data_IF_191417137476
#
_entry.id   IF_191417137476
#
_cell.length_a   1.000
_cell.length_b   1.000
_cell.length_c   1.000
_cell.angle_alpha   90.00
_cell.angle_beta   90.00
_cell.angle_gamma   90.00
#
_symmetry.space_group_name_H-M   'P 1'
#
loop_
_entity.id
_entity.type
_entity.pdbx_description
1 polymer ?
#
# COMPACT_ATOMS: atom_id res chain seq x y z
N UNK A 1 4.92 25.66 9.54
CA UNK A 1 6.32 26.04 8.05
C UNK A 1 6.90 27.11 8.81
N UNK A 2 8.20 26.70 8.45
CA UNK A 2 9.72 27.43 9.14
C UNK A 2 9.61 26.86 10.40
N UNK A 3 9.43 26.18 11.25
CA UNK A 3 9.64 25.55 12.32
C UNK A 3 10.43 24.40 12.70
N UNK A 4 10.16 23.71 11.84
CA UNK A 4 10.82 22.29 11.58
C UNK A 4 11.13 22.11 10.38
N UNK A 5 12.59 21.36 10.32
CA UNK A 5 13.34 21.40 8.97
C UNK A 5 13.05 20.39 8.44
N UNK A 6 12.37 20.09 6.84
CA UNK A 6 12.00 18.90 6.47
C UNK A 6 13.44 18.09 5.73
N UNK A 7 12.43 16.79 6.02
CA UNK A 7 13.47 16.22 5.28
C UNK A 7 12.67 15.02 4.48
N UNK A 8 13.07 15.27 3.31
CA UNK A 8 12.27 14.06 1.85
C UNK A 8 11.66 12.90 2.24
N UNK A 9 10.46 12.24 2.08
CA UNK A 9 9.98 10.86 2.66
C UNK A 9 9.49 10.91 3.90
N UNK A 10 10.03 11.92 4.96
CA UNK A 10 9.97 11.99 6.40
C UNK A 10 8.41 12.76 6.80
N UNK A 11 7.20 12.47 7.37
CA UNK A 11 6.11 13.08 8.08
C UNK A 11 6.27 14.54 8.99
N UNK A 12 8.00 14.36 9.69
CA UNK A 12 8.51 14.70 10.62
C UNK A 12 7.80 14.94 11.70
N UNK A 13 7.61 15.52 12.91
CA UNK A 13 6.82 15.38 14.35
C UNK A 13 5.72 15.77 13.95
N UNK A 14 4.52 15.49 14.90
CA UNK A 14 2.91 15.34 14.95
C UNK A 14 2.67 16.96 15.30
N UNK A 15 1.52 17.14 14.64
CA UNK A 15 0.87 18.58 15.14
C UNK A 15 1.26 19.42 16.85
N UNK A 16 0.97 19.83 16.98
CA UNK A 16 0.89 20.63 18.79
C UNK A 16 -0.17 19.84 19.40
N UNK A 17 -0.72 18.63 20.28
CA UNK A 17 -1.05 18.16 20.77
C UNK A 17 -2.12 16.82 20.23
N UNK A 18 -1.21 16.68 19.26
CA UNK A 18 -1.38 15.06 18.69
C UNK A 18 -0.10 14.35 19.24
N UNK A 19 -0.53 13.16 19.72
CA UNK A 19 0.47 11.88 20.18
C UNK A 19 0.41 10.98 19.93
N UNK A 20 1.20 10.62 18.63
CA UNK A 20 1.46 9.81 17.61
C UNK A 20 2.76 9.15 18.06
N UNK A 21 2.37 7.42 18.07
CA UNK A 21 3.13 6.64 18.69
C UNK A 21 3.66 5.34 17.43
N UNK A 22 4.25 4.79 17.72
CA UNK A 22 5.13 3.40 16.87
C UNK A 22 4.58 2.80 18.37
N UNK A 23 3.58 1.39 17.88
CA UNK A 23 3.68 0.19 18.67
C UNK A 23 3.66 -1.04 18.09
N UNK A 24 3.77 -2.34 18.59
CA UNK A 24 3.87 -3.58 18.46
C UNK A 24 2.32 -4.18 18.01
N UNK A 25 2.17 -5.29 17.83
CA UNK A 25 0.89 -5.82 17.56
C UNK A 25 -0.04 -6.16 19.59
N UNK A 26 0.57 -5.92 20.22
CA UNK A 26 0.22 -5.86 21.18
C UNK A 26 -0.06 -4.53 21.92
N UNK A 27 0.14 -3.72 20.97
CA UNK A 27 0.06 -1.80 21.49
C UNK A 27 1.01 -1.24 22.21
N UNK A 28 2.43 -2.20 22.46
CA UNK A 28 3.33 -1.57 23.53
C UNK A 28 4.41 -0.78 22.29
N UNK A 29 4.62 0.38 23.17
CA UNK A 29 5.86 1.08 22.64
C UNK A 29 6.93 1.18 22.04
N UNK A 30 7.31 1.27 20.82
CA UNK A 30 8.70 0.45 20.17
C UNK A 30 9.62 2.16 20.71
N UNK A 31 10.70 1.66 20.33
CA UNK A 31 11.84 2.73 20.91
C UNK A 31 12.08 3.46 19.35
N UNK A 32 12.38 4.55 19.38
CA UNK A 32 13.00 5.15 18.28
C UNK A 32 13.92 4.48 17.37
N UNK A 33 14.03 4.46 16.20
CA UNK A 33 14.72 3.63 14.75
C UNK A 33 14.27 1.99 14.55
N UNK A 34 13.40 1.95 15.63
CA UNK A 34 12.57 0.58 15.32
C UNK A 34 11.22 0.69 14.36
N UNK A 35 10.73 0.27 13.52
CA UNK A 35 9.20 -0.15 13.21
C UNK A 35 8.06 -0.51 13.72
N UNK A 36 7.33 0.08 13.58
CA UNK A 36 5.43 -0.80 13.76
C UNK A 36 4.73 0.05 13.38
N UNK A 37 3.25 0.05 14.31
CA UNK A 37 2.00 0.44 13.67
C UNK A 37 1.83 1.40 13.90
N UNK A 38 1.26 2.50 13.03
CA UNK A 38 1.02 4.04 13.47
C UNK A 38 -0.12 4.11 14.54
N UNK A 39 -0.21 4.77 15.32
CA UNK A 39 -1.37 4.67 16.17
C UNK A 39 -1.66 6.41 16.78
N UNK A 40 -2.88 6.51 17.45
CA UNK A 40 -2.21 7.84 17.83
C UNK A 40 -3.08 7.71 19.52
N UNK A 41 -2.40 7.97 20.42
CA UNK A 41 -2.98 7.63 21.89
C UNK A 41 -4.09 8.36 22.37
N UNK A 42 -4.52 9.44 21.88
CA UNK A 42 -5.31 10.71 22.69
C UNK A 42 -6.16 11.14 21.30
N UNK A 43 -7.36 11.28 21.71
CA UNK A 43 -8.40 11.93 21.07
C UNK A 43 -7.97 13.03 20.80
N UNK A 44 -8.07 13.82 19.34
CA UNK A 44 -7.94 15.18 18.91
C UNK A 44 -9.54 15.80 18.16
N UNK A 45 -9.57 17.24 18.23
CA UNK A 45 -10.71 17.55 18.05
C UNK A 45 -11.41 17.30 16.35
N UNK A 46 -10.62 17.12 15.65
CA UNK A 46 -11.05 16.49 14.43
C UNK A 46 -11.01 15.26 13.92
N UNK A 47 -10.85 14.53 15.27
CA UNK A 47 -10.63 12.73 15.07
C UNK A 47 -12.77 12.38 14.77
N UNK A 48 -13.03 11.60 14.08
CA UNK A 48 -13.75 10.35 13.61
C UNK A 48 -14.52 10.16 14.50
N UNK A 49 -15.63 10.56 15.02
CA UNK A 49 -16.75 10.16 16.01
C UNK A 49 -17.38 9.05 15.89
N UNK A 50 -17.80 8.28 14.40
CA UNK A 50 -18.41 6.97 14.16
C UNK A 50 -18.71 7.08 13.03
N UNK A 51 -19.22 6.13 12.76
CA UNK A 51 -18.76 5.44 11.17
C UNK A 51 -20.93 5.53 11.04
N UNK A 52 -21.63 6.08 10.26
CA UNK A 52 -22.85 6.18 9.99
C UNK A 52 -23.68 4.68 9.75
N UNK A 53 -24.68 4.85 10.94
CA UNK A 53 -25.37 3.45 11.40
C UNK A 53 -24.42 2.07 11.52
N UNK A 54 -22.87 2.17 11.76
CA UNK A 54 -22.39 1.20 12.05
C UNK A 54 -21.49 1.45 13.11
N UNK A 55 -21.98 2.17 14.72
CA UNK A 55 -20.85 2.01 15.53
C UNK A 55 -19.79 0.68 16.25
N UNK A 56 -20.27 -0.25 15.65
CA UNK A 56 -19.48 -1.47 16.17
C UNK A 56 -18.38 -1.83 15.05
N UNK A 57 -18.73 -1.73 13.95
CA UNK A 57 -17.56 -1.49 12.70
C UNK A 57 -16.34 -0.23 12.73
N UNK A 58 -17.34 0.90 13.55
CA UNK A 58 -16.54 2.15 13.99
C UNK A 58 -15.18 1.45 15.20
N UNK A 59 -15.62 1.03 16.04
CA UNK A 59 -14.85 0.70 17.64
C UNK A 59 -13.89 -0.49 16.79
N UNK A 60 -14.41 -1.99 15.90
CA UNK A 60 -13.52 -2.78 15.56
C UNK A 60 -12.07 -2.18 14.68
N UNK A 61 -12.84 -1.34 13.88
CA UNK A 61 -11.53 -1.02 12.95
C UNK A 61 -10.94 0.32 13.49
N UNK A 62 -10.90 1.07 14.40
CA UNK A 62 -10.32 2.18 14.63
C UNK A 62 -9.73 2.10 16.30
N UNK A 63 -10.22 1.22 17.09
CA UNK A 63 -10.12 1.15 18.00
C UNK A 63 -10.07 -0.27 18.60
N UNK A 64 -9.09 -1.45 17.99
CA UNK A 64 -8.96 -3.02 18.16
C UNK A 64 -8.73 -3.15 19.76
N UNK A 65 -8.83 -4.01 20.30
CA UNK A 65 -8.73 -4.08 21.72
C UNK A 65 -7.07 -4.61 21.95
N UNK A 66 -6.64 -4.77 21.01
CA UNK A 66 -5.50 -5.24 20.93
C UNK A 66 -3.99 -4.54 21.05
N UNK A 67 -4.66 -3.30 20.87
CA UNK A 67 -3.93 -1.83 20.98
C UNK A 67 -4.45 -1.10 21.65
N UNK A 68 -4.84 -1.67 22.88
CA UNK A 68 -5.35 -0.62 24.34
C UNK A 68 -6.02 0.62 24.02
N UNK A 69 -7.12 0.47 23.17
CA UNK A 69 -7.83 1.67 22.90
C UNK A 69 -7.28 2.70 22.25
N UNK A 70 -6.15 2.52 21.52
CA UNK A 70 -5.51 3.79 20.94
C UNK A 70 -6.04 3.92 19.41
N UNK A 71 -6.10 4.87 18.54
CA UNK A 71 -6.50 4.74 17.57
C UNK A 71 -5.33 4.09 16.49
N UNK A 72 -5.98 3.60 15.72
CA UNK A 72 -5.27 3.05 14.45
C UNK A 72 -5.31 3.28 13.24
N UNK A 73 -4.72 4.29 12.64
CA UNK A 73 -4.35 4.58 11.51
C UNK A 73 -4.28 3.79 10.56
N UNK A 74 -3.94 2.46 10.66
CA UNK A 74 -3.85 1.50 9.32
C UNK A 74 -2.54 1.66 8.98
N UNK A 75 -1.99 2.19 8.75
CA UNK A 75 -0.52 2.30 8.90
C UNK A 75 0.50 1.95 9.16
N UNK A 76 1.95 1.37 8.54
CA UNK A 76 2.96 1.02 9.29
C UNK A 76 3.85 2.58 9.14
N UNK A 77 5.08 2.36 10.26
CA UNK A 77 5.75 3.30 10.13
C UNK A 77 7.12 3.02 10.89
N UNK A 78 7.66 4.27 10.84
CA UNK A 78 9.17 4.15 11.96
C UNK A 78 9.28 5.71 11.77
N UNK A 79 9.75 5.31 13.42
CA UNK A 79 10.23 6.66 14.05
C UNK A 79 12.16 6.62 13.90
N UNK A 80 12.66 8.12 13.15
CA UNK A 80 13.67 8.23 13.02
C UNK A 80 14.55 8.01 14.83
N UNK A 81 15.87 7.65 14.62
CA UNK A 81 15.99 7.02 16.31
C UNK A 81 16.76 8.80 16.60
N UNK A 82 17.37 9.52 15.55
CA UNK A 82 18.19 10.93 16.05
C UNK A 82 16.91 11.91 16.28
N UNK A 83 16.21 12.45 14.95
CA UNK A 83 15.40 13.22 14.95
C UNK A 83 13.99 12.81 15.54
N UNK A 84 13.57 11.93 15.65
CA UNK A 84 12.29 11.71 16.05
C UNK A 84 10.78 11.70 15.16
N UNK A 85 11.46 11.78 13.72
CA UNK A 85 10.54 12.26 12.88
C UNK A 85 10.14 10.85 12.53
N UNK A 86 8.73 11.18 11.68
CA UNK A 86 7.75 9.68 11.44
C UNK A 86 8.23 9.25 9.63
N UNK A 87 8.27 8.50 9.66
CA UNK A 87 8.28 8.07 8.05
C UNK A 87 7.49 6.69 8.12
N UNK A 88 6.09 6.92 7.19
CA UNK A 88 5.10 5.86 6.63
C UNK A 88 6.18 5.03 5.76
N UNK A 89 5.86 3.75 6.28
CA UNK A 89 6.55 2.26 5.40
C UNK A 89 5.45 2.01 4.76
N UNK A 90 4.11 2.28 4.46
CA UNK A 90 2.89 1.55 4.32
C UNK A 90 1.64 1.10 4.89
N UNK A 91 0.63 0.56 4.18
CA UNK A 91 -0.44 -0.16 4.99
C UNK A 91 -0.22 -0.96 5.62
N UNK A 92 -0.78 -1.00 6.74
CA UNK A 92 -0.82 -2.69 7.32
C UNK A 92 -0.90 -3.87 7.12
N UNK A 93 -2.18 -3.52 6.29
CA UNK A 93 -3.07 -4.56 5.51
C UNK A 93 -2.91 -4.91 4.02
N UNK A 94 -1.75 -3.85 3.78
CA UNK A 94 -0.66 -4.10 2.32
C UNK A 94 0.68 -4.53 2.38
N UNK A 95 0.69 -5.75 3.46
CA UNK A 95 1.57 -6.71 3.53
C UNK A 95 1.73 -7.83 2.71
N UNK A 96 2.64 -8.00 2.27
CA UNK A 96 2.73 -9.15 1.69
C UNK A 96 3.74 -10.34 2.59
N UNK A 97 3.19 -11.72 2.09
CA UNK A 97 3.79 -12.65 3.18
C UNK A 97 4.75 -14.01 1.88
N UNK A 98 5.33 -13.76 1.20
CA UNK A 98 6.11 -14.48 -0.01
C UNK A 98 6.55 -15.19 0.66
N UNK A 99 6.82 -16.43 0.42
CA UNK A 99 7.24 -17.56 1.17
C UNK A 99 7.97 -17.10 2.26
N UNK A 100 7.29 -17.09 3.46
CA UNK A 100 7.07 -16.51 5.02
C UNK A 100 8.08 -14.89 5.01
N UNK A 101 8.31 -14.40 3.97
CA UNK A 101 9.15 -13.13 3.88
C UNK A 101 8.12 -11.66 4.24
N UNK A 102 8.03 -11.17 5.04
CA UNK A 102 7.02 -9.76 5.40
C UNK A 102 7.47 -9.09 4.50
N UNK A 103 6.79 -8.33 3.58
CA UNK A 103 7.41 -7.34 2.03
C UNK A 103 5.87 -6.37 2.30
N UNK A 104 6.59 -4.86 2.15
CA UNK A 104 5.45 -3.93 1.87
C UNK A 104 5.50 -4.03 0.54
N UNK A 105 4.02 -3.33 -0.33
CA UNK A 105 3.93 -3.16 -1.69
C UNK A 105 4.36 -2.36 -2.40
N UNK A 106 4.76 -1.40 -1.24
CA UNK A 106 4.87 0.45 -1.15
C UNK A 106 6.62 -0.12 -1.86
N UNK A 107 7.23 -0.63 -1.35
CA UNK A 107 9.28 -1.12 -1.71
C UNK A 107 9.10 -0.93 -3.26
N UNK A 108 7.99 -2.36 -3.47
CA UNK A 108 7.95 -3.34 -4.73
C UNK A 108 7.60 -1.86 -6.27
N UNK A 109 6.46 -1.30 -5.74
CA UNK A 109 5.65 -0.28 -6.47
C UNK A 109 6.62 0.63 -6.61
N UNK A 110 7.33 1.15 -5.54
CA UNK A 110 8.82 2.34 -5.69
C UNK A 110 9.99 1.98 -6.75
N UNK A 111 10.13 0.57 -6.30
CA UNK A 111 11.11 0.20 -7.51
C UNK A 111 10.73 -0.27 -9.01
N UNK A 112 9.51 -0.16 -9.43
CA UNK A 112 8.63 -0.40 -10.60
C UNK A 112 9.05 1.23 -11.10
N UNK A 113 8.32 1.80 -10.03
CA UNK A 113 8.23 3.44 -10.61
C UNK A 113 9.82 4.33 -10.87
N UNK A 114 10.99 3.82 -10.21
CA UNK A 114 11.96 3.97 -10.44
C UNK A 114 12.93 3.76 -11.70
N UNK A 115 11.96 2.82 -12.48
CA UNK A 115 12.22 2.67 -13.97
C UNK A 115 11.32 3.97 -15.17
N UNK A 116 11.89 5.34 -14.49
CA UNK A 116 11.31 6.43 -15.19
C UNK A 116 11.36 6.29 -16.73
N UNK A 117 11.90 5.58 -17.12
CA UNK A 117 11.84 5.73 -18.76
C UNK A 117 10.45 5.04 -19.56
N UNK A 118 9.86 3.88 -18.45
CA UNK A 118 9.10 3.45 -18.54
C UNK A 118 7.32 3.51 -17.91
N UNK A 119 7.76 3.27 -16.98
CA UNK A 119 6.67 2.88 -15.90
C UNK A 119 6.16 4.45 -15.14
N UNK A 120 4.89 4.98 -15.72
CA UNK A 120 4.37 5.97 -14.93
C UNK A 120 4.02 5.85 -13.84
N UNK A 121 3.09 4.71 -13.73
CA UNK A 121 2.27 4.31 -12.22
C UNK A 121 2.53 2.83 -12.35
N UNK A 122 2.32 2.58 -10.85
CA UNK A 122 2.56 0.85 -10.50
C UNK A 122 1.59 1.04 -9.14
N UNK A 123 0.92 -0.43 -9.32
CA UNK A 123 0.21 -0.64 -7.79
C UNK A 123 0.27 -2.01 -7.69
N UNK A 124 0.84 -2.26 -6.24
CA UNK A 124 1.04 -3.82 -6.06
C UNK A 124 -0.03 -4.50 -5.20
N UNK A 125 -0.94 -5.52 -5.31
CA UNK A 125 -1.06 -6.00 -4.56
C UNK A 125 -0.90 -8.37 -4.24
N UNK A 126 -1.26 -8.85 -3.14
CA UNK A 126 -1.27 -10.29 -2.96
C UNK A 126 -2.21 -11.09 -3.45
N UNK A 127 -2.01 -12.26 -4.06
CA UNK A 127 -2.91 -13.32 -4.39
C UNK A 127 -2.45 -14.54 -3.85
N UNK A 128 -3.45 -15.20 -3.38
CA UNK A 128 -3.09 -16.54 -3.10
C UNK A 128 -2.13 -17.48 -4.44
N UNK A 129 -1.20 -18.01 -3.52
CA UNK A 129 -0.36 -18.76 -4.54
C UNK A 129 -0.08 -20.43 -3.39
N UNK A 130 0.24 -21.19 -4.30
CA UNK A 130 -0.16 -23.00 -3.40
C UNK A 130 1.46 -23.17 -3.56
N UNK A 131 2.42 -22.15 -4.08
CA UNK A 131 3.90 -22.85 -3.84
C UNK A 131 4.34 -21.57 -2.27
N UNK A 132 4.48 -20.29 -2.64
CA UNK A 132 4.71 -19.52 -1.95
C UNK A 132 3.61 -18.81 -1.12
N UNK A 133 2.53 -19.07 -1.26
CA UNK A 133 1.50 -18.37 0.14
C UNK A 133 0.73 -17.24 -0.64
N UNK A 134 1.71 -16.43 -0.93
CA UNK A 134 0.90 -15.40 -1.32
C UNK A 134 2.27 -15.06 -3.00
N UNK A 135 1.93 -14.44 -4.09
CA UNK A 135 2.07 -14.03 -5.06
C UNK A 135 2.41 -12.70 -5.45
N UNK A 136 3.24 -12.25 -5.64
CA UNK A 136 3.11 -10.60 -6.26
C UNK A 136 2.26 -10.53 -7.42
N UNK A 137 1.26 -9.26 -7.69
CA UNK A 137 0.59 -9.00 -8.31
C UNK A 137 0.68 -7.56 -8.81
N UNK A 138 1.77 -7.22 -9.80
CA UNK A 138 1.96 -5.74 -10.06
C UNK A 138 0.87 -5.46 -11.29
N UNK A 139 0.37 -3.91 -11.03
CA UNK A 139 -0.47 -3.41 -11.97
C UNK A 139 0.06 -2.02 -12.58
N UNK A 140 0.69 -1.88 -13.89
CA UNK A 140 1.55 -1.02 -14.66
C UNK A 140 0.70 -0.21 -15.25
N UNK A 141 1.44 0.79 -15.13
CA UNK A 141 0.65 2.10 -16.44
C UNK A 141 1.84 2.89 -16.70
N UNK A 142 1.96 2.29 -18.04
CA UNK A 142 3.19 2.74 -18.74
C UNK A 142 3.21 3.94 -19.64
N UNK A 143 4.37 4.55 -19.52
CA UNK A 143 4.53 6.22 -20.22
C UNK A 143 4.35 5.91 -21.88
N UNK A 144 4.06 4.60 -22.21
CA UNK A 144 3.60 4.93 -23.48
C UNK A 144 2.56 4.03 -23.74
N UNK A 145 2.04 3.93 -25.30
CA UNK A 145 0.52 2.70 -25.08
C UNK A 145 0.50 1.44 -24.81
N UNK A 146 -0.48 1.20 -24.29
CA UNK A 146 -0.71 -0.10 -23.66
C UNK A 146 -0.40 -1.34 -24.87
N UNK A 147 0.74 -2.21 -24.05
CA UNK A 147 1.40 -3.18 -25.08
C UNK A 147 0.66 -4.20 -25.14
N UNK A 148 0.75 -5.29 -26.08
CA UNK A 148 -0.47 -6.29 -26.61
C UNK A 148 0.82 -7.49 -26.93
N UNK A 149 0.73 -9.02 -26.79
CA UNK A 149 1.07 -10.16 -27.36
C UNK A 149 2.52 -10.21 -26.88
N UNK A 150 3.61 -10.10 -27.91
CA UNK A 150 4.65 -10.61 -27.53
C UNK A 150 5.79 -9.35 -27.01
N UNK A 151 5.38 -7.90 -27.08
CA UNK A 151 5.55 -6.88 -26.67
C UNK A 151 5.38 -6.95 -24.98
N UNK A 152 4.10 -6.95 -24.44
CA UNK A 152 3.65 -7.08 -23.37
C UNK A 152 4.64 -8.11 -22.70
N UNK A 153 4.54 -9.22 -22.83
CA UNK A 153 5.71 -10.46 -22.56
C UNK A 153 7.01 -9.84 -22.22
N UNK A 154 7.38 -9.55 -23.48
CA UNK A 154 9.21 -8.77 -22.77
C UNK A 154 8.73 -7.39 -22.38
N UNK A 155 8.09 -6.88 -21.80
CA UNK A 155 8.01 -5.51 -21.16
C UNK A 155 7.91 -6.47 -19.53
N UNK A 156 7.21 -7.24 -19.51
CA UNK A 156 6.74 -7.93 -18.33
C UNK A 156 7.91 -8.76 -17.58
N UNK A 157 8.93 -9.07 -18.65
CA UNK A 157 10.06 -9.31 -17.68
C UNK A 157 11.03 -8.68 -17.59
N UNK A 158 11.49 -7.67 -18.20
CA UNK A 158 11.75 -6.81 -18.26
C UNK A 158 11.96 -6.03 -16.26
N UNK A 159 10.33 -5.78 -16.38
CA UNK A 159 9.99 -5.14 -14.84
C UNK A 159 10.12 -6.00 -13.74
N UNK A 160 10.03 -7.44 -14.20
CA UNK A 160 9.93 -8.18 -13.08
C UNK A 160 11.85 -8.44 -13.08
N UNK A 161 13.09 -8.35 -13.76
CA UNK A 161 13.98 -8.78 -13.76
C UNK A 161 14.71 -7.28 -12.81
N UNK A 162 13.80 -6.40 -13.64
CA UNK A 162 14.20 -5.25 -12.92
C UNK A 162 14.30 -4.86 -11.39
N UNK A 163 13.06 -5.13 -11.19
CA UNK A 163 12.28 -5.70 -9.75
C UNK A 163 13.08 -6.58 -8.62
N UNK A 164 13.95 -7.78 -9.22
CA UNK A 164 14.62 -8.95 -8.78
C UNK A 164 15.64 -8.09 -8.87
N UNK A 165 16.53 -7.47 -9.49
CA UNK A 165 17.81 -6.63 -9.00
C UNK A 165 17.89 -5.46 -7.74
N UNK A 166 16.85 -4.70 -8.07
CA UNK A 166 16.67 -3.43 -6.90
C UNK A 166 16.34 -4.21 -5.80
N UNK A 167 15.40 -5.21 -5.48
CA UNK A 167 15.03 -5.58 -3.76
C UNK A 167 15.79 -6.96 -3.74
N UNK A 168 15.71 -8.13 -4.36
CA UNK A 168 15.89 -9.05 -4.86
C UNK A 168 14.88 -10.21 -5.46
N UNK A 169 15.23 -11.61 -5.77
CA UNK A 169 14.60 -12.41 -6.18
C UNK A 169 13.11 -12.86 -5.55
N UNK A 170 13.31 -12.51 -4.21
CA UNK A 170 11.87 -12.50 -3.29
C UNK A 170 10.72 -11.96 -3.53
N UNK A 171 11.01 -10.52 -3.72
CA UNK A 171 10.47 -9.27 -4.33
C UNK A 171 10.02 -9.11 -5.94
N UNK A 172 10.54 -10.38 -6.45
CA UNK A 172 10.00 -10.62 -8.33
C UNK A 172 8.59 -10.72 -8.46
N UNK A 173 7.65 -9.60 -8.70
CA UNK A 173 6.47 -10.18 -9.67
C UNK A 173 6.16 -11.65 -10.30
N UNK A 174 4.99 -12.09 -9.89
CA UNK A 174 4.78 -13.68 -10.34
C UNK A 174 4.12 -12.45 -11.35
N UNK A 175 2.99 -11.97 -11.13
CA UNK A 175 1.81 -11.56 -12.53
C UNK A 175 2.22 -9.66 -12.79
N UNK A 176 2.14 -9.51 -13.96
CA UNK A 176 2.19 -8.32 -14.42
C UNK A 176 0.98 -8.02 -15.34
N UNK A 177 -0.04 -7.07 -15.01
CA UNK A 177 -1.27 -6.30 -15.79
C UNK A 177 -1.10 -5.43 -16.16
N UNK A 178 -1.04 -4.79 -17.34
CA UNK A 178 -0.87 -3.44 -17.87
C UNK A 178 -2.20 -2.97 -17.74
N UNK A 179 -2.69 -1.50 -18.00
CA UNK A 179 -3.67 -1.05 -18.13
C UNK A 179 -3.25 0.53 -18.41
N UNK A 180 -3.74 0.92 -19.06
CA UNK A 180 -4.23 3.22 -19.20
C UNK A 180 -3.97 3.77 -18.11
N UNK A 181 -4.87 2.94 -17.25
CA UNK A 181 -5.08 3.96 -15.94
C UNK A 181 -4.94 2.72 -14.73
N UNK A 182 -4.89 2.73 -13.52
CA UNK A 182 -5.25 2.42 -12.52
C UNK A 182 -6.68 2.53 -11.90
N UNK A 183 -7.57 1.80 -11.43
CA UNK A 183 -8.67 2.12 -10.58
C UNK A 183 -8.48 2.83 -9.44
N UNK A 184 -9.18 4.14 -9.74
CA UNK A 184 -8.73 4.97 -8.68
C UNK A 184 -10.14 5.70 -8.45
N UNK A 185 -10.86 6.10 -6.85
CA UNK A 185 -11.75 7.73 -6.64
C UNK A 185 -11.51 8.52 -7.83
N UNK A 186 -12.66 9.31 -7.29
CA UNK A 186 -12.80 10.56 -8.05
C UNK A 186 -12.05 11.35 -7.46
N UNK A 187 -11.39 11.10 -5.84
CA UNK A 187 -10.29 12.29 -5.24
C UNK A 187 -8.87 11.45 -5.82
N UNK A 188 -8.70 10.22 -6.53
CA UNK A 188 -7.23 9.91 -7.31
C UNK A 188 -6.59 8.95 -6.09
N UNK A 189 -7.43 8.33 -5.27
CA UNK A 189 -7.12 7.46 -4.50
C UNK A 189 -7.21 6.14 -5.20
N UNK A 190 -6.13 4.86 -5.21
CA UNK A 190 -6.09 4.22 -6.11
C UNK A 190 -6.88 2.93 -5.17
N UNK A 191 -8.07 2.22 -6.09
CA UNK A 191 -8.77 1.14 -5.32
C UNK A 191 -8.43 -0.30 -5.44
N UNK A 192 -7.71 -0.58 -4.27
CA UNK A 192 -6.58 -1.80 -4.03
C UNK A 192 -7.39 -3.11 -3.73
N UNK A 193 -8.73 -2.77 -3.16
CA UNK A 193 -9.68 -3.61 -2.77
C UNK A 193 -10.29 -4.24 -4.19
N UNK A 194 -10.39 -3.57 -5.40
CA UNK A 194 -10.60 -3.96 -6.96
C UNK A 194 -9.18 -4.55 -7.39
N UNK A 195 -8.03 -4.56 -7.35
CA UNK A 195 -6.95 -5.08 -7.61
C UNK A 195 -6.65 -5.97 -7.29
N UNK A 196 -7.04 -6.22 -5.83
CA UNK A 196 -6.94 -7.79 -5.21
C UNK A 196 -8.32 -8.57 -5.44
N UNK A 197 -9.26 -7.92 -5.93
CA UNK A 197 -10.37 -9.16 -6.40
C UNK A 197 -9.88 -9.17 -8.15
N UNK A 198 -9.52 -8.41 -8.76
CA UNK A 198 -8.67 -8.82 -10.34
C UNK A 198 -7.66 -10.14 -10.58
N UNK A 199 -6.75 -9.62 -9.55
CA UNK A 199 -5.80 -10.46 -9.24
C UNK A 199 -6.17 -12.13 -8.58
N UNK A 200 -7.39 -11.96 -8.22
CA UNK A 200 -7.48 -13.36 -7.97
C UNK A 200 -8.89 -13.94 -8.84
N UNK A 201 -8.94 -13.15 -9.83
CA UNK A 201 -9.95 -13.49 -11.09
C UNK A 201 -11.32 -13.78 -10.33
N UNK A 202 -11.07 -13.30 -9.21
CA UNK A 202 -12.92 -12.93 -8.73
C UNK A 202 -13.67 -11.86 -9.28
N UNK A 203 -15.40 -12.17 -9.20
CA UNK A 203 -15.98 -11.52 -10.05
C UNK A 203 -16.26 -9.63 -8.99
N UNK A 204 -16.01 -8.51 -9.53
CA UNK A 204 -16.32 -7.30 -8.75
C UNK A 204 -17.42 -6.98 -8.06
N UNK A 205 -17.73 -7.15 -7.10
CA UNK A 205 -18.93 -7.21 -6.18
C UNK A 205 -18.99 -6.41 -5.29
N UNK A 206 -17.80 -5.66 -5.10
CA UNK A 206 -17.68 -4.69 -4.46
C UNK A 206 -18.49 -3.43 -4.77
N UNK A 207 -18.94 -2.64 -4.13
CA UNK A 207 -19.71 -0.96 -4.51
C UNK A 207 -18.01 -0.37 -5.28
N UNK A 208 -18.41 0.26 -6.55
CA UNK A 208 -17.91 0.93 -7.67
C UNK A 208 -18.99 2.28 -7.76
N UNK A 209 -19.28 2.70 -7.25
CA UNK A 209 -19.94 3.72 -7.32
C UNK A 209 -19.11 5.20 -7.20
N UNK A 210 -17.74 4.96 -6.56
CA UNK A 210 -16.65 6.04 -6.73
C UNK A 210 -15.83 5.45 -7.57
N UNK A 211 -15.55 5.15 -8.49
CA UNK A 211 -14.37 4.50 -9.67
C UNK A 211 -14.90 5.63 -10.33
N UNK A 212 -13.93 6.32 -11.58
CA UNK A 212 -13.81 7.38 -11.89
C UNK A 212 -14.32 6.93 -13.36
N UNK A 213 -13.65 5.39 -13.81
CA UNK A 213 -13.74 5.23 -14.92
C UNK A 213 -13.95 3.30 -14.69
N UNK A 214 -14.92 2.83 -15.32
CA UNK A 214 -15.02 1.24 -15.02
C UNK A 214 -14.39 0.38 -16.06
N UNK A 215 -14.20 1.22 -17.33
CA UNK A 215 -14.08 0.25 -18.41
C UNK A 215 -12.63 0.00 -18.05
N UNK A 216 -11.78 0.17 -17.34
CA UNK A 216 -10.17 0.12 -16.60
C UNK A 216 -10.54 -1.13 -16.41
N UNK A 217 -11.29 -1.99 -15.50
CA UNK A 217 -11.18 -2.95 -15.10
C UNK A 217 -11.08 -4.50 -15.93
N UNK A 218 -11.68 -4.29 -17.11
CA UNK A 218 -11.21 -5.10 -18.31
C UNK A 218 -10.12 -4.80 -19.17
N UNK A 219 -9.23 -3.81 -18.99
CA UNK A 219 -8.23 -3.59 -19.50
C UNK A 219 -6.97 -4.85 -18.62
N UNK A 220 -7.33 -5.08 -17.03
CA UNK A 220 -6.31 -5.00 -16.37
C UNK A 220 -6.63 -6.53 -15.56
N UNK A 221 -7.52 -7.07 -16.68
CA UNK A 221 -8.16 -8.56 -16.78
C UNK A 221 -6.92 -9.48 -17.36
N UNK A 222 -6.16 -9.01 -18.23
CA UNK A 222 -5.13 -9.43 -18.75
C UNK A 222 -3.95 -9.63 -18.10
N UNK A 223 -3.06 -11.19 -17.90
CA UNK A 223 -1.73 -11.16 -17.33
C UNK A 223 -0.58 -11.45 -18.21
N UNK A 224 0.39 -10.94 -18.19
CA UNK A 224 2.18 -11.11 -18.71
C UNK A 224 2.79 -11.89 -17.63
#
# INVERSE_FOLDING_TARGET
>A
PGATPLVPGSCTLPLPGIQAAIVDESGNEMPNGSGGILVIKKPWPSMIRTIWNDPERFKKSYFPEELKGYYLAGDGAVRDAETGYFRITGRIDDVLNVSGHRMGTMEIESALVAKTDLVAEAAVVGRPDETTGEAICAFVVLKRPLPHGDEAKAIAKELRDWVAHEIGPIAKPKDIRFGENLPKTRSGKIMRRLLRSLAKGEAITQDTSTLENPAILTQLDQTY
#
